data_IF_008193020673
#
_entry.id   IF_008193020673
#
_cell.length_a   1.000
_cell.length_b   1.000
_cell.length_c   1.000
_cell.angle_alpha   90.00
_cell.angle_beta   90.00
_cell.angle_gamma   90.00
#
_symmetry.space_group_name_H-M   'P 1'
#
loop_
_entity.id
_entity.type
_entity.pdbx_description
1 polymer ?
#
# COMPACT_ATOMS: atom_id res chain seq x y z
N UNK A 1 -16.40 31.55 -87.14
CA UNK A 1 -15.33 32.11 -86.39
C UNK A 1 -14.93 31.94 -84.92
N UNK A 2 -13.98 31.45 -84.55
CA UNK A 2 -13.15 30.65 -83.86
C UNK A 2 -13.91 30.43 -82.32
N UNK A 3 -13.29 29.37 -81.37
CA UNK A 3 -13.75 29.78 -80.14
C UNK A 3 -13.07 28.37 -79.43
N UNK A 4 -11.34 28.53 -79.25
CA UNK A 4 -10.84 27.81 -78.45
C UNK A 4 -10.74 27.41 -77.38
N UNK A 5 -11.03 26.08 -76.73
CA UNK A 5 -11.39 25.94 -75.12
C UNK A 5 -9.95 25.36 -75.16
N UNK A 6 -9.05 26.04 -74.63
CA UNK A 6 -7.76 24.96 -74.08
C UNK A 6 -8.59 24.61 -72.53
N UNK A 7 -7.47 22.77 -72.55
CA UNK A 7 -8.05 22.15 -71.35
C UNK A 7 -6.75 22.21 -70.51
N UNK A 8 -6.81 22.73 -69.11
CA UNK A 8 -5.72 22.89 -68.17
C UNK A 8 -5.39 21.69 -67.36
N UNK A 9 -4.95 21.01 -67.90
CA UNK A 9 -4.27 19.75 -67.41
C UNK A 9 -3.21 20.45 -65.94
N UNK A 10 -4.30 20.55 -64.68
CA UNK A 10 -3.53 20.46 -63.84
C UNK A 10 -2.73 19.53 -62.70
N UNK A 11 -1.46 19.31 -63.75
CA UNK A 11 -0.44 18.28 -62.92
C UNK A 11 -0.84 18.12 -61.44
N UNK A 12 -1.56 17.37 -60.00
CA UNK A 12 -1.03 17.03 -59.01
C UNK A 12 -0.09 16.46 -58.76
N UNK A 13 1.11 17.02 -58.33
CA UNK A 13 1.98 16.19 -57.90
C UNK A 13 2.36 16.02 -56.52
N UNK A 14 1.74 14.86 -56.36
CA UNK A 14 1.41 14.17 -54.75
C UNK A 14 2.62 14.07 -54.40
N UNK A 15 3.18 15.02 -53.43
CA UNK A 15 4.64 14.69 -53.05
C UNK A 15 4.23 13.67 -51.84
N UNK A 16 4.19 12.23 -52.23
CA UNK A 16 4.41 10.99 -51.30
C UNK A 16 5.29 11.36 -49.97
N UNK A 17 5.99 12.00 -49.35
CA UNK A 17 6.84 11.43 -48.53
C UNK A 17 6.61 10.21 -47.68
N UNK A 18 7.36 9.78 -48.14
CA UNK A 18 7.24 7.76 -47.21
C UNK A 18 7.91 8.89 -45.89
N UNK A 19 7.61 8.89 -45.04
CA UNK A 19 7.48 8.78 -43.92
C UNK A 19 8.32 7.22 -43.69
N UNK A 20 9.57 7.12 -43.87
CA UNK A 20 10.44 5.96 -43.33
C UNK A 20 10.16 5.75 -41.86
N UNK A 21 9.25 4.64 -41.18
CA UNK A 21 8.44 4.81 -40.10
C UNK A 21 10.29 4.73 -38.82
N UNK A 22 10.65 5.50 -38.28
CA UNK A 22 11.67 5.66 -37.35
C UNK A 22 12.02 4.27 -37.03
N UNK A 23 12.96 3.67 -37.04
CA UNK A 23 13.22 2.27 -36.50
C UNK A 23 13.36 3.11 -35.01
N UNK A 24 12.50 1.94 -34.13
CA UNK A 24 12.56 1.89 -32.83
C UNK A 24 13.89 2.04 -32.23
N UNK A 25 14.81 2.88 -31.54
CA UNK A 25 16.09 3.05 -31.34
C UNK A 25 16.83 1.60 -30.44
N UNK A 26 15.47 1.13 -29.52
CA UNK A 26 16.17 0.01 -29.02
C UNK A 26 15.69 -1.03 -29.33
N UNK A 27 15.18 -1.51 -30.23
CA UNK A 27 14.90 -2.58 -30.82
C UNK A 27 16.10 -3.57 -30.77
N UNK A 28 16.61 -3.05 -31.26
CA UNK A 28 18.19 -3.83 -31.24
C UNK A 28 19.01 -4.24 -30.19
N UNK A 29 18.35 -3.72 -29.08
CA UNK A 29 19.52 -4.08 -27.83
C UNK A 29 18.43 -5.01 -27.33
N UNK A 30 17.17 -5.39 -27.46
CA UNK A 30 16.04 -6.31 -26.62
C UNK A 30 16.63 -7.63 -26.48
N UNK A 31 17.63 -8.08 -28.13
CA UNK A 31 17.96 -9.58 -27.96
C UNK A 31 19.27 -9.60 -27.66
N UNK A 32 20.10 -8.68 -26.81
CA UNK A 32 21.84 -8.70 -26.65
C UNK A 32 21.48 -9.20 -24.98
N UNK A 33 22.25 -10.20 -25.26
CA UNK A 33 22.69 -10.98 -23.78
C UNK A 33 23.02 -10.14 -22.58
N UNK A 34 24.42 -9.18 -23.01
CA UNK A 34 25.05 -7.72 -22.15
C UNK A 34 24.76 -6.49 -23.22
N UNK A 35 24.32 -5.78 -22.51
CA UNK A 35 24.70 -4.71 -22.67
C UNK A 35 26.19 -4.17 -22.51
N UNK A 36 26.55 -2.94 -23.64
CA UNK A 36 28.03 -2.30 -23.17
C UNK A 36 27.12 -0.92 -22.52
N UNK A 37 28.33 0.01 -22.19
CA UNK A 37 28.12 1.61 -21.86
C UNK A 37 27.40 2.72 -23.13
N UNK A 38 27.55 2.09 -24.18
CA UNK A 38 26.47 2.90 -25.20
C UNK A 38 25.57 2.23 -25.33
N UNK A 39 25.48 0.97 -25.59
CA UNK A 39 23.69 0.60 -25.17
C UNK A 39 23.09 1.01 -23.84
N UNK A 40 23.30 1.18 -23.14
CA UNK A 40 23.08 1.47 -21.95
C UNK A 40 22.42 2.95 -21.83
N UNK A 41 23.64 4.13 -22.77
CA UNK A 41 23.57 5.23 -22.88
C UNK A 41 22.14 5.49 -23.61
N UNK A 42 21.90 4.57 -24.86
CA UNK A 42 20.59 4.72 -25.64
C UNK A 42 19.66 4.53 -25.54
N UNK A 43 19.82 3.50 -24.24
CA UNK A 43 18.64 2.85 -23.47
C UNK A 43 18.14 4.04 -22.18
N UNK A 44 18.79 4.36 -22.01
CA UNK A 44 18.68 5.68 -20.87
C UNK A 44 17.97 6.82 -21.57
N UNK A 45 18.89 7.34 -22.87
CA UNK A 45 17.72 8.52 -23.27
C UNK A 45 16.41 8.16 -23.66
N UNK A 46 16.11 6.58 -23.88
CA UNK A 46 14.68 6.13 -24.85
C UNK A 46 13.94 6.54 -23.55
N UNK A 47 14.25 5.73 -22.43
CA UNK A 47 13.53 5.93 -21.19
C UNK A 47 13.27 7.10 -20.78
N UNK A 48 14.26 7.94 -21.03
CA UNK A 48 14.20 9.38 -20.32
C UNK A 48 13.31 10.03 -21.00
N UNK A 49 13.09 10.34 -22.37
CA UNK A 49 12.47 10.65 -23.38
C UNK A 49 10.61 10.59 -22.95
N UNK A 50 10.25 9.19 -22.74
CA UNK A 50 9.00 8.73 -21.91
C UNK A 50 8.74 8.93 -20.91
N UNK A 51 9.28 9.02 -19.55
CA UNK A 51 9.65 9.30 -18.02
C UNK A 51 8.96 11.48 -18.66
N UNK A 52 9.74 12.14 -19.36
CA UNK A 52 9.61 13.11 -19.96
C UNK A 52 7.82 13.54 -20.23
N UNK A 53 7.92 12.72 -21.52
CA UNK A 53 6.13 12.95 -21.60
C UNK A 53 5.27 12.17 -20.41
N UNK A 54 5.46 11.24 -19.47
CA UNK A 54 5.05 10.86 -18.24
C UNK A 54 4.98 12.36 -17.10
N UNK A 55 6.38 12.80 -16.91
CA UNK A 55 5.79 14.37 -16.21
C UNK A 55 5.66 15.43 -17.02
N UNK A 56 5.16 14.91 -17.92
CA UNK A 56 4.31 16.80 -18.77
C UNK A 56 2.86 16.73 -18.45
N UNK A 57 2.61 15.48 -17.81
CA UNK A 57 0.97 15.11 -17.04
C UNK A 57 -0.07 15.36 -18.64
N UNK A 58 0.15 15.37 -19.65
CA UNK A 58 -0.89 15.67 -20.20
C UNK A 58 -1.45 14.11 -20.77
N UNK A 59 -2.62 14.14 -20.26
CA UNK A 59 -3.68 12.84 -20.26
C UNK A 59 -3.07 11.49 -21.28
N UNK A 60 -3.37 11.85 -22.49
CA UNK A 60 -3.37 10.93 -23.49
C UNK A 60 -1.60 10.61 -23.70
N UNK A 61 -1.11 11.54 -23.67
CA UNK A 61 0.52 11.21 -24.02
C UNK A 61 0.79 10.89 -22.67
N UNK A 62 1.17 10.99 -21.82
CA UNK A 62 1.04 10.51 -20.45
C UNK A 62 0.99 8.48 -20.60
N UNK A 63 -0.21 8.48 -20.57
CA UNK A 63 -0.93 7.48 -20.51
C UNK A 63 -0.51 6.10 -21.71
N UNK A 64 0.24 6.75 -22.72
CA UNK A 64 0.69 6.42 -23.75
C UNK A 64 1.98 5.89 -23.67
N UNK A 65 2.91 6.79 -22.85
CA UNK A 65 3.78 6.63 -22.69
C UNK A 65 4.35 5.30 -21.67
N UNK A 66 3.38 5.67 -20.48
CA UNK A 66 3.66 4.60 -19.77
C UNK A 66 3.16 3.15 -20.69
N UNK A 67 2.18 2.82 -21.64
CA UNK A 67 1.92 1.77 -22.03
C UNK A 67 3.36 1.42 -22.99
N UNK A 68 4.11 2.15 -23.17
CA UNK A 68 5.24 1.95 -24.16
C UNK A 68 6.56 1.71 -23.64
N UNK A 69 6.67 2.33 -22.75
CA UNK A 69 7.41 1.44 -21.26
C UNK A 69 7.35 0.32 -20.68
N UNK A 70 5.82 0.02 -20.40
CA UNK A 70 5.54 -1.49 -20.21
C UNK A 70 6.05 -2.29 -21.25
N UNK A 71 5.28 -1.99 -22.24
CA UNK A 71 5.65 -3.33 -23.96
C UNK A 71 7.10 -2.66 -23.91
N UNK A 72 7.58 -2.36 -23.73
CA UNK A 72 9.33 -2.05 -24.76
C UNK A 72 9.94 -2.81 -23.11
N UNK A 73 9.40 -3.16 -22.17
CA UNK A 73 10.30 -4.07 -21.03
C UNK A 73 10.66 -5.40 -21.23
N UNK A 74 10.12 -5.93 -22.14
CA UNK A 74 10.34 -7.40 -22.71
C UNK A 74 11.82 -7.46 -23.59
N UNK A 75 12.19 -8.60 -23.06
CA UNK A 75 13.60 -8.56 -24.43
C UNK A 75 14.29 -9.92 -22.75
N UNK A 76 15.60 -10.52 -23.15
CA UNK A 76 16.62 -10.78 -23.03
C UNK A 76 16.81 -10.41 -21.38
N UNK A 77 17.34 -11.11 -20.55
CA UNK A 77 17.49 -11.09 -18.89
C UNK A 77 18.59 -9.77 -18.38
N UNK A 78 19.64 -9.39 -19.32
CA UNK A 78 20.62 -8.30 -19.14
C UNK A 78 20.03 -7.35 -19.36
N UNK A 79 18.94 -7.37 -21.04
CA UNK A 79 18.36 -6.17 -21.15
C UNK A 79 17.21 -5.68 -19.81
N UNK A 80 16.25 -6.44 -19.78
CA UNK A 80 15.58 -6.43 -18.50
C UNK A 80 16.11 -5.57 -17.28
N UNK A 81 17.48 -6.00 -16.82
CA UNK A 81 18.12 -5.64 -15.79
C UNK A 81 18.64 -4.49 -16.03
N UNK A 82 19.08 -3.92 -16.95
CA UNK A 82 19.52 -2.92 -17.73
C UNK A 82 18.25 -1.84 -17.51
N UNK A 83 17.28 -2.29 -18.50
CA UNK A 83 16.07 -1.01 -18.87
C UNK A 83 15.22 -0.85 -17.24
N UNK A 84 14.63 -2.16 -16.28
CA UNK A 84 14.38 -1.95 -14.90
C UNK A 84 15.76 -1.16 -13.76
N UNK A 85 16.92 -1.39 -14.10
CA UNK A 85 18.28 -0.08 -13.40
C UNK A 85 18.15 1.37 -13.97
N UNK A 86 18.16 1.73 -15.62
CA UNK A 86 17.61 3.25 -15.74
C UNK A 86 16.90 3.58 -15.56
N UNK A 87 15.68 3.19 -15.59
CA UNK A 87 14.24 3.32 -15.37
C UNK A 87 14.43 3.34 -13.97
N UNK A 88 14.27 2.93 -12.89
CA UNK A 88 14.88 3.37 -11.61
C UNK A 88 15.15 4.34 -11.48
N UNK A 89 16.34 4.51 -11.48
CA UNK A 89 17.47 5.60 -11.70
C UNK A 89 16.51 6.91 -11.78
N UNK A 90 16.29 6.97 -13.25
CA UNK A 90 15.19 7.86 -13.81
C UNK A 90 14.41 8.42 -13.13
N UNK A 91 12.89 7.66 -12.51
CA UNK A 91 12.15 8.01 -11.67
C UNK A 91 12.65 8.36 -10.39
N UNK A 92 13.81 8.07 -9.52
CA UNK A 92 14.11 8.51 -8.55
C UNK A 92 14.49 9.95 -8.82
N UNK A 93 15.34 10.06 -9.26
CA UNK A 93 15.98 11.48 -9.75
C UNK A 93 14.96 12.43 -10.40
N UNK A 94 13.81 12.34 -10.65
CA UNK A 94 12.82 12.92 -11.24
C UNK A 94 11.64 13.11 -10.01
N UNK A 95 11.29 12.17 -8.77
CA UNK A 95 10.22 12.09 -8.31
C UNK A 95 9.98 13.02 -7.62
N UNK A 96 10.80 13.55 -6.72
CA UNK A 96 10.37 14.88 -6.29
C UNK A 96 10.11 16.28 -6.33
N UNK A 97 10.26 16.46 -7.83
CA UNK A 97 9.54 17.41 -8.51
C UNK A 97 8.35 17.10 -9.78
N UNK A 98 8.12 15.91 -9.85
CA UNK A 98 7.30 15.47 -10.47
C UNK A 98 5.61 16.30 -10.05
N UNK A 99 4.49 16.17 -10.63
CA UNK A 99 3.20 16.09 -9.91
C UNK A 99 2.54 15.13 -8.90
N UNK A 100 1.76 15.25 -8.23
CA UNK A 100 1.23 14.22 -7.36
C UNK A 100 0.82 13.10 -8.83
N UNK A 101 0.01 13.18 -9.11
CA UNK A 101 -0.45 12.09 -10.15
C UNK A 101 0.96 11.20 -11.82
N UNK A 102 1.39 12.23 -11.96
CA UNK A 102 2.48 11.73 -12.78
C UNK A 102 3.54 10.95 -11.33
N UNK A 103 3.62 11.16 -10.36
CA UNK A 103 4.75 10.84 -9.67
C UNK A 103 4.29 8.92 -9.49
N UNK A 104 2.59 9.16 -8.89
CA UNK A 104 1.73 7.90 -8.88
C UNK A 104 2.25 7.20 -9.90
N UNK A 105 2.26 7.62 -11.26
CA UNK A 105 2.22 6.92 -12.20
C UNK A 105 3.34 6.14 -12.70
N UNK A 106 4.92 6.98 -12.41
CA UNK A 106 5.66 6.23 -12.57
C UNK A 106 6.43 5.58 -11.45
N UNK A 107 5.96 5.50 -10.56
CA UNK A 107 6.05 4.47 -9.69
C UNK A 107 5.12 3.17 -9.66
N UNK A 108 4.19 3.47 -10.09
CA UNK A 108 2.97 2.08 -10.72
C UNK A 108 3.44 1.63 -11.87
N UNK A 109 4.34 2.42 -12.88
CA UNK A 109 5.29 1.73 -13.77
C UNK A 109 6.38 1.04 -13.41
N UNK A 110 7.35 1.72 -12.47
CA UNK A 110 8.02 0.56 -11.81
C UNK A 110 7.67 -0.76 -10.99
N UNK A 111 6.78 -0.66 -10.29
CA UNK A 111 6.18 -1.75 -9.93
C UNK A 111 5.67 -2.71 -10.65
N UNK A 112 5.31 -2.48 -11.94
CA UNK A 112 4.52 -3.23 -13.10
C UNK A 112 5.97 -3.73 -13.72
N UNK A 113 7.21 -3.55 -13.21
CA UNK A 113 8.48 -4.38 -13.95
C UNK A 113 8.40 -5.38 -13.37
N UNK A 114 7.79 -5.55 -11.64
CA UNK A 114 8.19 -6.38 -11.12
C UNK A 114 10.04 -7.26 -11.37
N UNK A 115 10.90 -6.10 -11.37
CA UNK A 115 12.47 -6.06 -11.21
C UNK A 115 12.80 -5.87 -9.39
N UNK A 116 14.03 -6.67 -9.71
CA UNK A 116 14.68 -6.35 -8.14
C UNK A 116 15.08 -5.19 -7.81
N UNK A 117 15.73 -4.61 -9.27
CA UNK A 117 16.47 -3.21 -9.21
C UNK A 117 15.62 -1.90 -8.98
N UNK A 118 14.52 -2.20 -9.09
CA UNK A 118 13.64 -1.03 -8.63
C UNK A 118 13.22 -1.11 -7.06
N UNK A 119 13.95 -2.16 -6.22
CA UNK A 119 13.10 -2.18 -5.05
C UNK A 119 13.78 -0.51 -3.97
N UNK A 120 15.00 -0.20 -4.25
CA UNK A 120 15.57 0.85 -3.65
C UNK A 120 14.65 1.95 -4.11
N UNK A 121 14.44 2.31 -4.90
CA UNK A 121 13.44 3.59 -5.29
C UNK A 121 11.94 3.31 -4.63
N UNK A 122 11.26 2.18 -4.94
CA UNK A 122 10.24 1.52 -4.08
C UNK A 122 10.13 1.51 -2.33
N UNK A 123 11.06 1.24 -1.97
CA UNK A 123 11.63 1.97 -0.44
C UNK A 123 11.96 3.08 -0.41
N UNK A 124 12.37 3.89 -1.04
CA UNK A 124 12.21 5.56 -1.38
C UNK A 124 11.62 6.08 -1.34
N UNK A 125 10.30 5.40 -2.18
CA UNK A 125 9.12 6.42 -2.41
C UNK A 125 7.89 5.76 -1.58
N UNK A 126 8.51 4.72 -0.62
CA UNK A 126 7.31 4.88 0.87
C UNK A 126 7.74 6.09 1.62
N UNK A 127 8.47 6.94 1.40
CA UNK A 127 9.02 8.54 2.54
C UNK A 127 8.20 9.79 1.44
N UNK A 128 8.08 9.43 0.45
CA UNK A 128 7.42 10.53 -0.23
C UNK A 128 6.02 11.33 0.63
N UNK A 129 5.47 12.53 0.23
CA UNK A 129 4.45 12.98 1.26
C UNK A 129 3.53 12.86 0.36
N UNK A 130 3.02 12.39 -0.66
CA UNK A 130 1.68 12.17 -1.19
C UNK A 130 1.63 10.80 -1.28
N UNK A 131 0.12 11.06 -0.54
CA UNK A 131 -0.56 9.08 -0.30
C UNK A 131 -0.40 8.59 -1.50
N UNK A 132 -0.97 8.81 -2.74
CA UNK A 132 -0.63 8.10 -3.64
C UNK A 132 0.93 7.53 -4.42
N UNK A 133 1.68 8.00 -4.13
CA UNK A 133 3.15 7.49 -3.89
C UNK A 133 3.23 6.67 -3.47
N UNK A 134 3.00 6.12 -2.06
CA UNK A 134 2.99 5.63 -0.96
C UNK A 134 2.64 4.31 -0.96
N UNK A 135 0.99 4.82 -1.79
CA UNK A 135 0.24 3.44 -2.10
C UNK A 135 0.12 2.82 -3.40
N UNK A 136 1.14 3.61 -4.44
CA UNK A 136 1.48 2.57 -5.99
C UNK A 136 3.25 1.71 -5.36
N UNK A 137 4.06 2.57 -4.30
CA UNK A 137 5.08 1.95 -3.88
C UNK A 137 4.59 1.06 -2.86
N UNK A 138 3.68 0.75 -1.89
CA UNK A 138 3.53 -0.42 -1.01
C UNK A 138 2.93 -1.62 -1.75
N UNK A 139 2.12 -1.24 -2.92
CA UNK A 139 1.60 -2.29 -4.27
C UNK A 139 3.36 -3.13 -4.90
N UNK A 140 3.84 -2.12 -5.46
CA UNK A 140 5.39 -2.66 -5.60
C UNK A 140 6.09 -3.73 -4.62
N UNK A 141 6.04 -2.79 -3.83
CA UNK A 141 7.17 -3.78 -2.50
C UNK A 141 5.97 -4.74 -2.66
N UNK A 142 4.88 -4.79 -2.43
CA UNK A 142 3.69 -6.25 -2.11
C UNK A 142 4.60 -7.42 -3.64
N UNK A 143 4.22 -6.85 -4.79
CA UNK A 143 4.53 -7.64 -5.97
C UNK A 143 6.05 -8.23 -5.59
N UNK A 144 6.96 -7.46 -5.39
CA UNK A 144 8.48 -7.97 -5.05
C UNK A 144 8.56 -9.05 -4.05
N UNK A 145 7.69 -9.20 -3.33
CA UNK A 145 7.92 -9.70 -1.56
C UNK A 145 8.95 -11.11 -1.89
N UNK A 146 8.91 -11.98 -2.92
CA UNK A 146 9.64 -12.92 -3.10
C UNK A 146 10.80 -13.05 -3.67
N UNK A 147 11.47 -11.97 -4.67
CA UNK A 147 12.37 -11.15 -4.94
C UNK A 147 13.31 -10.43 -4.04
N UNK A 148 12.43 -10.09 -2.90
CA UNK A 148 13.07 -9.21 -1.75
C UNK A 148 13.69 -10.24 -1.29
N UNK A 149 12.79 -11.27 -0.54
CA UNK A 149 12.98 -12.05 0.10
C UNK A 149 14.37 -13.23 -0.09
N UNK A 150 14.55 -13.56 -1.12
CA UNK A 150 15.57 -14.16 -2.09
C UNK A 150 17.23 -13.02 -2.02
N UNK A 151 16.60 -11.85 -2.02
CA UNK A 151 17.54 -11.03 -2.89
C UNK A 151 19.04 -10.91 -1.35
N UNK A 152 20.35 -10.87 -1.73
CA UNK A 152 21.33 -10.83 -0.67
C UNK A 152 21.33 -9.49 0.64
N UNK A 153 21.66 -9.65 1.53
CA UNK A 153 21.68 -8.58 2.54
C UNK A 153 20.53 -8.23 3.20
N UNK A 154 19.93 -7.40 3.80
CA UNK A 154 19.14 -6.82 4.67
C UNK A 154 17.73 -6.54 3.63
N UNK A 155 17.32 -7.02 2.67
CA UNK A 155 16.50 -6.26 1.13
C UNK A 155 14.87 -6.01 2.29
N UNK A 156 15.00 -7.42 2.93
CA UNK A 156 13.43 -7.44 3.89
C UNK A 156 13.39 -6.42 4.82
N UNK A 157 14.47 -6.23 6.01
CA UNK A 157 14.39 -5.17 6.82
C UNK A 157 14.32 -4.29 6.53
N UNK A 158 14.50 -3.39 5.37
CA UNK A 158 14.67 -1.99 4.33
C UNK A 158 13.16 -2.08 4.06
N UNK A 159 12.56 -3.04 3.56
CA UNK A 159 11.45 -2.56 3.04
C UNK A 159 10.15 -2.84 4.53
N UNK A 160 10.41 -3.58 5.44
CA UNK A 160 9.89 -3.45 6.51
C UNK A 160 9.65 -2.17 7.25
N UNK A 161 11.08 -1.48 7.51
CA UNK A 161 11.40 -0.68 8.74
C UNK A 161 10.57 0.55 7.34
N UNK A 162 11.13 0.43 6.20
CA UNK A 162 9.82 1.22 5.19
C UNK A 162 8.68 1.89 4.93
N UNK A 163 7.80 0.36 5.48
CA UNK A 163 6.25 0.10 5.03
C UNK A 163 5.72 0.33 6.55
N UNK A 164 6.26 -0.13 7.84
CA UNK A 164 6.58 0.64 9.30
C UNK A 164 6.51 1.94 9.43
N UNK A 165 7.59 2.53 9.25
CA UNK A 165 7.15 4.25 8.89
C UNK A 165 6.46 4.93 8.57
N UNK A 166 6.04 4.61 7.01
CA UNK A 166 5.04 5.35 6.00
C UNK A 166 3.75 4.71 7.00
N UNK A 167 3.30 3.56 7.38
CA UNK A 167 2.45 3.26 7.84
C UNK A 167 1.90 3.87 9.44
N UNK A 168 2.87 4.35 9.85
CA UNK A 168 2.72 5.37 10.72
C UNK A 168 2.09 6.72 11.32
N UNK A 169 2.54 7.25 10.03
CA UNK A 169 2.13 8.41 9.73
C UNK A 169 1.09 8.99 8.66
N UNK A 170 0.39 7.85 8.30
CA UNK A 170 -0.33 7.96 7.32
C UNK A 170 -1.84 7.90 7.29
N UNK A 171 -2.42 8.95 6.39
CA UNK A 171 -3.86 9.55 6.73
C UNK A 171 -4.93 9.12 5.70
N UNK A 172 -3.98 8.74 4.71
CA UNK A 172 -5.18 7.83 3.74
C UNK A 172 -5.55 6.24 4.15
N UNK A 173 -6.91 5.85 3.91
CA UNK A 173 -7.41 4.53 4.19
C UNK A 173 -7.22 3.27 3.67
N UNK A 174 -6.68 3.62 2.42
CA UNK A 174 -6.79 2.75 1.15
C UNK A 174 -5.46 2.68 1.00
N UNK A 175 -4.43 3.78 1.05
CA UNK A 175 -3.15 3.74 1.66
C UNK A 175 -2.58 2.51 2.38
N UNK A 176 -2.97 2.68 3.77
CA UNK A 176 -2.66 2.22 5.23
C UNK A 176 -2.98 0.61 4.65
N UNK A 177 -4.11 0.31 4.30
CA UNK A 177 -4.74 -0.54 3.98
C UNK A 177 -3.19 -1.81 2.96
N UNK A 178 -3.15 -0.71 1.98
CA UNK A 178 -1.94 -1.64 0.87
C UNK A 178 -0.46 -1.75 1.50
N UNK A 179 -0.41 -0.42 2.58
CA UNK A 179 0.76 -1.06 3.88
C UNK A 179 0.68 -2.43 4.57
N UNK A 180 -0.21 -2.39 4.82
CA UNK A 180 -0.59 -3.64 5.30
C UNK A 180 -0.33 -5.28 4.69
N UNK A 181 -1.46 -4.90 3.60
CA UNK A 181 -0.94 -5.99 2.85
C UNK A 181 0.58 -6.01 2.30
N UNK A 182 1.26 -5.04 1.85
CA UNK A 182 2.92 -5.23 1.70
C UNK A 182 3.30 -5.78 2.80
N UNK A 183 3.03 -5.64 3.94
CA UNK A 183 4.05 -6.14 5.15
C UNK A 183 3.21 -7.87 5.50
N UNK A 184 2.39 -8.21 4.38
CA UNK A 184 1.97 -9.84 4.61
C UNK A 184 2.70 -10.65 4.02
N UNK A 185 3.74 -11.26 4.33
CA UNK A 185 4.79 -12.50 3.70
C UNK A 185 4.23 -13.83 3.94
N UNK A 186 3.30 -14.00 4.28
CA UNK A 186 2.48 -15.19 3.77
C UNK A 186 2.52 -15.94 2.29
N UNK A 187 2.41 -17.56 2.09
CA UNK A 187 3.00 -17.74 0.81
C UNK A 187 4.05 -17.37 0.11
N UNK A 188 4.77 -16.39 1.19
CA UNK A 188 6.56 -16.34 0.43
C UNK A 188 7.49 -17.40 1.21
N UNK A 189 8.14 -18.33 0.55
CA UNK A 189 9.28 -18.94 0.90
C UNK A 189 10.33 -18.53 1.94
N UNK A 190 10.45 -17.88 2.81
CA UNK A 190 10.64 -17.02 3.68
C UNK A 190 10.39 -16.73 5.07
N UNK A 191 11.54 -16.57 6.16
CA UNK A 191 11.25 -16.06 7.55
C UNK A 191 10.01 -15.13 7.40
N UNK A 192 8.79 -16.09 8.13
CA UNK A 192 7.56 -14.87 8.76
C UNK A 192 7.40 -14.04 9.99
N UNK A 193 8.33 -14.55 10.38
CA UNK A 193 8.57 -13.71 11.96
C UNK A 193 8.74 -12.33 11.49
N UNK A 194 9.81 -12.00 11.13
CA UNK A 194 10.10 -10.02 11.15
C UNK A 194 8.91 -9.63 10.22
N UNK A 195 8.17 -9.75 9.44
CA UNK A 195 7.21 -9.14 8.78
C UNK A 195 5.90 -9.63 9.82
N UNK A 196 5.55 -10.70 10.22
CA UNK A 196 4.72 -10.15 11.75
C UNK A 196 4.75 -9.51 12.67
N UNK A 197 6.03 -9.39 13.26
CA UNK A 197 6.25 -8.20 14.04
C UNK A 197 6.62 -7.20 13.77
N UNK A 198 6.75 -6.91 12.77
CA UNK A 198 6.75 -5.45 11.72
C UNK A 198 5.28 -5.04 12.27
N UNK A 199 4.45 -5.72 11.61
CA UNK A 199 3.00 -5.43 11.91
C UNK A 199 2.24 -5.52 13.50
N UNK A 200 3.03 -6.31 13.86
CA UNK A 200 2.38 -5.62 15.62
C UNK A 200 2.61 -4.50 15.58
N UNK A 201 4.20 -3.77 15.51
CA UNK A 201 5.00 -2.62 15.96
C UNK A 201 4.39 -1.75 15.47
N UNK A 202 3.66 -2.00 13.94
CA UNK A 202 2.69 -0.93 13.36
C UNK A 202 1.62 -0.67 14.25
N UNK A 203 0.35 -1.62 14.25
CA UNK A 203 -0.11 -1.91 14.80
C UNK A 203 -0.71 -1.13 16.46
N UNK A 204 0.33 -1.23 17.05
CA UNK A 204 0.46 -0.79 18.35
C UNK A 204 0.80 0.62 18.22
N UNK A 205 1.51 0.94 17.52
CA UNK A 205 1.78 2.40 17.73
C UNK A 205 0.53 3.18 17.04
N UNK A 206 -0.24 2.49 16.25
CA UNK A 206 -1.76 2.82 15.80
C UNK A 206 -2.39 2.99 16.34
N UNK A 207 -2.66 1.78 17.59
CA UNK A 207 -3.61 1.63 18.72
C UNK A 207 -3.25 3.18 19.65
N UNK A 208 -2.14 3.85 19.97
CA UNK A 208 -2.08 4.61 20.59
C UNK A 208 -2.97 5.97 20.36
N UNK A 209 -3.30 6.50 18.60
CA UNK A 209 -3.98 7.22 18.50
C UNK A 209 -5.20 7.03 18.84
N UNK A 210 -5.85 5.52 19.32
CA UNK A 210 -7.45 5.47 19.90
C UNK A 210 -7.42 5.86 21.10
N UNK A 211 -6.31 5.94 22.13
CA UNK A 211 -6.26 5.86 23.26
C UNK A 211 -6.09 7.52 23.39
N UNK A 212 -5.45 8.67 22.53
CA UNK A 212 -5.08 9.71 22.84
C UNK A 212 -5.52 10.55 21.89
N UNK A 213 -6.06 10.78 20.49
CA UNK A 213 -6.64 12.19 20.14
C UNK A 213 -8.74 11.48 19.94
N UNK A 214 -8.88 10.40 20.38
CA UNK A 214 -10.34 9.57 19.90
C UNK A 214 -11.15 10.18 18.88
N UNK A 215 -9.81 10.17 17.79
CA UNK A 215 -10.56 10.27 16.70
C UNK A 215 -9.28 10.00 15.41
N UNK A 216 -9.23 8.35 15.64
CA UNK A 216 -7.38 7.89 15.13
C UNK A 216 -7.73 7.97 13.51
N UNK A 217 -7.13 8.33 12.72
CA UNK A 217 -6.85 8.93 11.69
C UNK A 217 -6.96 7.09 10.76
N UNK A 218 -7.21 7.10 9.52
CA UNK A 218 -7.69 5.59 9.08
C UNK A 218 -7.92 4.65 9.40
N UNK A 219 -8.91 4.67 10.89
CA UNK A 219 -9.54 3.54 11.41
C UNK A 219 -10.33 2.21 10.87
N UNK A 220 -10.91 2.74 9.23
CA UNK A 220 -11.21 1.32 8.85
C UNK A 220 -10.33 0.72 8.00
N UNK A 221 -9.20 0.74 8.07
CA UNK A 221 -8.29 0.26 7.11
C UNK A 221 -6.99 -0.70 8.30
N UNK A 222 -7.21 -0.56 9.80
CA UNK A 222 -6.86 -0.95 10.70
C UNK A 222 -7.47 -2.38 10.72
N UNK A 223 -8.56 -2.46 10.55
CA UNK A 223 -9.55 -3.99 10.61
C UNK A 223 -8.22 -5.29 9.73
N UNK A 224 -7.76 -4.64 8.54
CA UNK A 224 -7.28 -5.38 7.87
C UNK A 224 -5.89 -5.55 8.35
N UNK A 225 -5.12 -4.74 9.20
CA UNK A 225 -3.84 -5.13 9.65
C UNK A 225 -4.19 -5.94 10.88
N UNK A 226 -5.08 -6.13 11.37
CA UNK A 226 -5.32 -6.83 12.70
C UNK A 226 -5.53 -8.28 12.22
N UNK A 227 -6.61 -8.44 10.74
CA UNK A 227 -6.53 -9.57 10.40
C UNK A 227 -5.42 -10.15 9.82
N UNK A 228 -4.49 -9.39 9.19
CA UNK A 228 -3.55 -9.94 8.61
C UNK A 228 -2.36 -10.13 9.80
N UNK A 229 -2.50 -9.67 10.98
CA UNK A 229 -1.59 -10.00 12.45
C UNK A 229 -2.32 -11.14 12.73
N UNK A 230 -3.65 -11.36 12.97
CA UNK A 230 -3.75 -12.72 13.31
C UNK A 230 -3.94 -13.88 12.48
N UNK A 231 -3.45 -13.66 11.19
CA UNK A 231 -3.51 -14.91 10.33
C UNK A 231 -1.79 -15.28 10.64
N UNK A 232 -1.19 -14.30 10.73
CA UNK A 232 0.49 -14.50 10.95
C UNK A 232 0.48 -14.90 12.69
N UNK A 233 0.23 -15.18 13.30
CA UNK A 233 0.15 -15.47 14.97
C UNK A 233 1.21 -16.22 15.38
N UNK A 234 0.76 -17.68 14.57
CA UNK A 234 1.90 -18.64 14.74
C UNK A 234 3.28 -17.98 15.05
N UNK A 235 3.47 -17.28 14.23
CA UNK A 235 4.96 -16.58 14.34
C UNK A 235 5.02 -15.79 14.88
N UNK A 236 4.08 -15.16 15.99
CA UNK A 236 4.37 -14.79 17.32
C UNK A 236 5.00 -15.21 18.14
N UNK A 237 6.23 -14.51 19.34
CA UNK A 237 6.28 -15.35 20.70
C UNK A 237 5.12 -14.62 21.56
N UNK A 238 4.85 -15.37 22.83
CA UNK A 238 4.13 -14.83 24.28
C UNK A 238 3.85 -13.14 24.25
N UNK A 239 4.95 -12.30 23.98
CA UNK A 239 5.34 -11.01 23.88
C UNK A 239 4.81 -10.31 23.07
N UNK A 240 4.88 -10.83 21.91
CA UNK A 240 4.51 -10.37 20.69
C UNK A 240 2.95 -10.07 20.51
N UNK A 241 2.36 -11.77 20.67
CA UNK A 241 1.23 -12.10 20.80
C UNK A 241 0.12 -10.95 22.10
N UNK A 242 1.07 -10.88 23.23
CA UNK A 242 0.30 -9.93 24.56
C UNK A 242 0.32 -8.34 24.02
N UNK A 243 1.06 -7.71 22.75
CA UNK A 243 1.46 -7.01 22.49
C UNK A 243 -0.31 -6.78 21.88
N UNK A 244 -0.07 -7.92 20.38
CA UNK A 244 -0.78 -7.46 19.10
C UNK A 244 -2.57 -7.57 20.56
N UNK A 245 -2.50 -8.34 21.29
CA UNK A 245 -3.68 -8.38 21.75
C UNK A 245 -4.55 -7.31 22.92
N UNK A 246 -3.07 -6.59 23.59
CA UNK A 246 -3.00 -5.06 23.97
C UNK A 246 -3.49 -3.88 22.97
N UNK A 247 -2.84 -4.00 21.46
CA UNK A 247 -3.30 -3.10 20.17
C UNK A 247 -5.08 -3.12 19.75
N UNK A 248 -5.37 -4.64 19.81
CA UNK A 248 -6.50 -5.16 18.90
C UNK A 248 -7.66 -4.26 20.48
N UNK A 249 -7.31 -4.56 21.64
CA UNK A 249 -8.17 -4.15 22.60
C UNK A 249 -8.06 -3.09 22.43
N UNK A 250 -7.42 -1.88 22.51
CA UNK A 250 -7.52 -0.66 22.60
C UNK A 250 -8.64 0.11 21.21
N UNK A 251 -8.50 -0.97 20.06
CA UNK A 251 -9.16 -0.39 19.24
C UNK A 251 -10.73 -0.88 19.30
N UNK A 252 -10.97 -1.81 19.73
CA UNK A 252 -12.33 -2.62 20.25
C UNK A 252 -12.60 -2.03 21.55
N UNK A 253 -12.01 -1.24 22.06
CA UNK A 253 -12.85 -0.20 23.14
C UNK A 253 -13.59 1.48 22.65
N UNK A 254 -12.20 1.68 21.70
CA UNK A 254 -12.76 3.01 21.18
C UNK A 254 -14.01 2.67 20.35
N UNK A 255 -14.12 1.61 19.60
CA UNK A 255 -14.96 1.78 18.59
C UNK A 255 -16.03 0.83 19.15
N UNK A 256 -16.25 0.51 20.26
CA UNK A 256 -17.57 0.09 21.18
C UNK A 256 -17.94 1.55 21.31
N UNK A 257 -17.34 2.16 22.46
CA UNK A 257 -17.66 3.70 22.65
C UNK A 257 -17.73 4.82 21.64
N UNK A 258 -17.20 4.55 20.28
CA UNK A 258 -17.38 5.38 19.58
C UNK A 258 -19.22 5.00 18.95
N UNK A 259 -19.19 3.71 18.63
CA UNK A 259 -20.65 3.13 18.13
C UNK A 259 -21.74 3.54 18.84
N UNK A 260 -21.82 3.26 20.25
CA UNK A 260 -22.38 3.72 21.41
C UNK A 260 -23.41 5.14 21.15
N UNK A 261 -21.76 5.84 21.54
CA UNK A 261 -22.06 7.29 21.54
C UNK A 261 -22.73 8.04 20.15
N UNK A 262 -21.98 7.60 19.26
CA UNK A 262 -23.04 8.41 18.05
C UNK A 262 -24.22 7.30 18.04
N UNK A 263 -24.36 6.34 18.70
CA UNK A 263 -25.67 5.70 18.16
C UNK A 263 -25.78 5.24 16.62
N UNK A 264 -25.00 4.09 16.32
CA UNK A 264 -24.59 4.11 15.04
C UNK A 264 -25.80 2.46 14.91
N UNK A 265 -25.90 2.02 15.69
CA UNK A 265 -27.15 0.59 15.83
C UNK A 265 -28.53 1.65 15.24
N UNK A 266 -28.73 2.93 15.88
CA UNK A 266 -30.44 3.59 15.73
C UNK A 266 -30.25 4.07 14.00
N UNK A 267 -28.82 4.28 13.30
CA UNK A 267 -28.72 4.82 11.74
C UNK A 267 -29.20 4.35 10.93
N UNK A 268 -30.19 4.45 9.90
CA UNK A 268 -31.08 4.00 9.15
C UNK A 268 -30.75 4.38 7.69
N UNK A 269 -30.32 3.02 6.78
CA UNK A 269 -30.02 2.86 5.40
C UNK A 269 -30.54 4.06 4.86
N UNK A 270 -32.20 4.48 4.98
CA UNK A 270 -32.48 4.87 3.90
C UNK A 270 -32.49 6.80 4.28
N UNK A 271 -32.34 7.10 5.24
CA UNK A 271 -32.10 8.51 5.85
C UNK A 271 -30.74 8.99 5.82
N UNK A 272 -29.85 8.18 6.28
CA UNK A 272 -28.21 8.18 6.18
C UNK A 272 -27.57 8.63 5.10
N UNK A 273 -26.28 9.53 5.14
CA UNK A 273 -25.75 9.76 4.19
C UNK A 273 -24.69 8.83 3.91
N UNK A 274 -24.07 8.44 2.55
CA UNK A 274 -23.33 7.35 2.56
C UNK A 274 -21.94 7.53 3.01
N UNK A 275 -21.60 8.73 3.89
CA UNK A 275 -20.50 8.06 4.17
C UNK A 275 -20.53 8.15 6.17
N UNK A 276 -21.76 8.73 6.54
CA UNK A 276 -22.08 8.02 7.40
C UNK A 276 -22.53 6.14 7.31
N UNK A 277 -23.18 5.92 6.80
CA UNK A 277 -23.48 4.32 6.16
C UNK A 277 -21.61 3.77 6.73
N UNK A 278 -20.74 4.49 5.51
CA UNK A 278 -19.36 3.83 5.51
C UNK A 278 -18.65 3.47 6.90
N UNK A 279 -18.76 4.93 7.45
CA UNK A 279 -18.65 5.17 9.43
C UNK A 279 -19.10 4.29 10.09
N UNK A 280 -20.21 3.82 10.01
CA UNK A 280 -21.04 2.60 10.75
C UNK A 280 -20.81 1.33 10.52
N UNK A 281 -20.49 0.86 9.20
CA UNK A 281 -20.25 -0.62 8.57
C UNK A 281 -17.69 -0.06 8.83
N UNK A 282 -17.15 0.82 8.85
CA UNK A 282 -15.98 0.59 9.42
C UNK A 282 -15.49 0.40 10.79
N UNK A 283 -16.29 0.93 11.49
CA UNK A 283 -16.66 0.99 13.29
C UNK A 283 -17.24 -0.55 13.40
N UNK A 284 -18.40 -1.14 12.93
CA UNK A 284 -19.06 -2.42 12.67
C UNK A 284 -18.00 -3.96 12.90
N UNK A 285 -16.90 -3.42 11.58
CA UNK A 285 -15.64 -4.76 10.77
C UNK A 285 -14.72 -4.36 11.89
N UNK A 286 -14.29 -3.13 12.52
CA UNK A 286 -12.97 -3.31 13.29
C UNK A 286 -13.36 -3.93 14.62
N UNK A 287 -15.15 -3.93 15.51
CA UNK A 287 -15.07 -4.22 16.20
C UNK A 287 -15.32 -5.69 16.18
N UNK A 288 -15.73 -6.23 15.29
CA UNK A 288 -15.97 -7.98 14.83
C UNK A 288 -14.37 -7.96 14.46
N UNK A 289 -13.79 -7.37 14.03
CA UNK A 289 -12.10 -8.13 13.53
C UNK A 289 -11.05 -8.25 15.17
N UNK A 290 -11.31 -6.82 15.43
CA UNK A 290 -10.58 -7.13 16.70
C UNK A 290 -10.88 -7.73 17.89
N UNK A 291 -12.13 -8.24 18.35
CA UNK A 291 -12.72 -9.50 18.93
C UNK A 291 -12.41 -10.15 18.96
N UNK A 292 -12.72 -10.83 17.26
CA UNK A 292 -11.87 -12.11 16.60
C UNK A 292 -10.25 -12.34 16.98
N UNK A 293 -9.45 -11.28 16.68
CA UNK A 293 -7.83 -11.31 16.62
C UNK A 293 -7.95 -11.28 18.31
N UNK A 294 -8.69 -10.75 19.72
CA UNK A 294 -8.59 -11.26 20.98
C UNK A 294 -9.01 -12.53 21.15
N UNK A 295 -9.84 -13.45 20.54
CA UNK A 295 -10.38 -15.24 20.34
C UNK A 295 -8.96 -15.60 20.24
N UNK A 296 -8.61 -15.04 19.07
CA UNK A 296 -7.35 -15.77 18.52
C UNK A 296 -6.27 -15.74 19.09
N UNK A 297 -5.87 -14.63 19.51
CA UNK A 297 -4.47 -14.45 20.19
C UNK A 297 -4.46 -15.45 21.54
N UNK A 298 -5.56 -14.65 22.03
CA UNK A 298 -5.89 -15.17 23.60
C UNK A 298 -5.92 -17.30 23.77
N UNK A 299 -6.17 -17.38 22.76
CA UNK A 299 -7.38 -18.93 22.53
C UNK A 299 -8.22 -19.18 23.65
N UNK A 300 -9.31 -17.90 23.01
CA UNK A 300 -10.52 -18.06 24.28
C UNK A 300 -11.74 -18.46 23.22
N UNK A 301 -11.88 -19.78 23.12
CA UNK A 301 -12.48 -20.77 23.25
C UNK A 301 -14.31 -19.95 23.56
N UNK A 302 -14.99 -19.67 25.10
CA UNK A 302 -15.77 -19.19 25.43
C UNK A 302 -15.42 -17.94 25.73
N UNK A 303 -15.99 -16.79 25.36
CA UNK A 303 -15.89 -15.47 26.12
C UNK A 303 -16.66 -14.85 25.62
N UNK A 304 -16.74 -12.99 26.25
CA UNK A 304 -17.44 -11.80 25.71
C UNK A 304 -17.80 -12.06 24.27
N UNK A 305 -18.85 -11.46 24.28
CA UNK A 305 -19.44 -11.52 22.63
C UNK A 305 -20.04 -10.46 22.37
N UNK A 306 -19.19 -9.42 22.10
CA UNK A 306 -19.69 -8.02 21.64
C UNK A 306 -19.76 -7.92 19.98
N UNK A 307 -19.35 -8.59 19.39
CA UNK A 307 -20.29 -8.77 17.75
C UNK A 307 -21.38 -9.14 18.03
N UNK A 308 -22.12 -10.10 18.52
CA UNK A 308 -23.58 -10.19 18.94
C UNK A 308 -24.47 -9.41 19.54
N UNK A 309 -23.83 -8.65 20.70
CA UNK A 309 -24.25 -7.64 21.21
C UNK A 309 -24.61 -6.31 19.95
N UNK A 310 -24.01 -6.18 19.38
CA UNK A 310 -23.82 -5.43 18.52
C UNK A 310 -25.13 -5.39 17.66
N UNK A 311 -24.72 -6.63 16.98
CA UNK A 311 -26.08 -7.26 16.11
C UNK A 311 -26.97 -6.89 16.43
N UNK A 312 -27.39 -7.02 17.69
CA UNK A 312 -28.60 -6.86 18.68
C UNK A 312 -29.33 -5.82 18.70
N UNK A 313 -28.48 -4.62 18.35
CA UNK A 313 -28.67 -3.29 18.79
C UNK A 313 -28.16 -2.77 20.28
N UNK A 314 -28.00 -3.72 21.28
CA UNK A 314 -27.43 -3.17 22.66
C UNK A 314 -26.15 -2.43 23.08
N UNK A 315 -26.66 -1.46 22.63
CA UNK A 315 -24.72 -0.72 22.95
C UNK A 315 -25.15 -0.86 24.48
N UNK A 316 -25.63 -1.05 25.36
CA UNK A 316 -25.31 -1.48 26.94
C UNK A 316 -24.66 -2.72 27.05
N UNK A 317 -25.19 -3.48 26.24
CA UNK A 317 -24.84 -5.45 26.28
C UNK A 317 -23.40 -5.63 26.18
N UNK A 318 -22.94 -4.46 24.70
CA UNK A 318 -21.62 -4.21 23.95
C UNK A 318 -20.87 -3.89 25.53
N UNK A 319 -20.94 -2.70 25.94
CA UNK A 319 -20.12 -2.33 27.06
C UNK A 319 -19.94 -2.93 28.71
N UNK A 320 -20.88 -3.67 28.58
CA UNK A 320 -20.78 -4.85 29.65
C UNK A 320 -19.78 -5.96 28.73
N UNK A 321 -20.17 -6.65 27.73
CA UNK A 321 -19.33 -7.61 27.32
C UNK A 321 -17.49 -6.77 27.11
N UNK A 322 -17.35 -5.54 27.05
CA UNK A 322 -15.99 -5.48 26.80
C UNK A 322 -15.39 -4.93 28.51
N UNK A 323 -16.19 -4.49 28.97
CA UNK A 323 -15.60 -4.78 30.71
C UNK A 323 -14.96 -6.58 31.09
N UNK A 324 -16.25 -7.33 30.62
CA UNK A 324 -15.41 -8.39 30.69
C UNK A 324 -14.60 -9.21 29.93
N UNK A 325 -14.12 -8.48 28.81
CA UNK A 325 -13.11 -8.79 28.02
C UNK A 325 -11.50 -8.15 29.11
N UNK A 326 -12.05 -6.95 29.55
CA UNK A 326 -11.21 -5.94 30.30
C UNK A 326 -10.76 -6.41 31.26
N UNK A 327 -11.59 -7.35 32.59
CA UNK A 327 -11.34 -7.78 33.85
C UNK A 327 -11.26 -9.19 33.57
N UNK A 328 -11.60 -9.99 32.77
CA UNK A 328 -11.92 -11.13 33.42
C UNK A 328 -10.38 -11.68 31.81
N UNK A 329 -10.48 -11.78 30.59
CA UNK A 329 -9.90 -12.19 29.77
C UNK A 329 -8.52 -11.49 29.76
N UNK A 330 -8.07 -9.96 29.33
CA UNK A 330 -6.71 -9.73 28.90
C UNK A 330 -6.07 -9.23 30.39
N UNK A 331 -6.98 -9.18 31.67
CA UNK A 331 -6.16 -9.23 32.77
C UNK A 331 -5.16 -10.28 33.09
N UNK A 332 -5.70 -11.68 32.82
CA UNK A 332 -5.18 -13.32 33.36
C UNK A 332 -4.13 -13.12 32.38
N UNK A 333 -4.53 -13.07 30.69
CA UNK A 333 -3.50 -13.37 30.19
C UNK A 333 -2.35 -12.65 29.86
N UNK A 334 -2.88 -11.13 30.42
CA UNK A 334 -1.31 -9.84 30.11
C UNK A 334 -0.83 -10.12 30.99
N UNK A 335 -1.25 -10.30 32.47
CA UNK A 335 -0.56 -10.60 33.89
C UNK A 335 -0.35 -9.76 34.77
N UNK A 336 -1.36 -8.47 34.06
CA UNK A 336 -1.64 -7.06 34.94
C UNK A 336 -2.90 -6.87 34.88
N UNK A 337 -2.84 -5.31 35.29
CA UNK A 337 -4.19 -4.62 34.89
C UNK A 337 -4.77 -4.03 33.49
N UNK A 338 -5.89 -4.07 32.78
CA UNK A 338 -5.17 -3.77 31.65
C UNK A 338 -6.24 -2.47 31.63
N UNK A 339 -5.58 -1.09 31.44
CA UNK A 339 -5.68 -0.10 31.41
C UNK A 339 -6.09 1.15 30.62
N UNK A 340 -6.94 0.84 29.16
CA UNK A 340 -6.30 1.40 28.20
C UNK A 340 -6.31 3.03 28.11
N UNK A 341 -6.69 3.32 28.97
CA UNK A 341 -6.62 4.91 29.62
C UNK A 341 -5.14 5.45 29.89
N UNK A 342 -4.91 4.91 30.55
CA UNK A 342 -3.09 4.84 31.09
C UNK A 342 -2.09 4.16 30.30
N UNK A 343 -2.19 5.12 29.45
CA UNK A 343 -0.82 5.09 28.24
C UNK A 343 0.16 4.61 28.89
N UNK A 344 0.44 3.81 28.39
CA UNK A 344 2.02 3.25 29.07
C UNK A 344 3.19 4.77 28.74
N UNK A 345 3.30 4.86 29.99
CA UNK A 345 4.08 6.06 30.53
C UNK A 345 5.36 5.79 29.54
N UNK A 346 5.59 6.19 28.49
CA UNK A 346 6.69 6.33 27.42
C UNK A 346 7.82 6.10 28.38
N UNK A 347 8.41 5.24 28.41
CA UNK A 347 9.94 4.23 29.02
C UNK A 347 10.79 5.98 28.88
N UNK A 348 10.99 6.36 30.08
CA UNK A 348 11.94 7.66 29.61
C UNK A 348 13.00 7.28 28.95
N UNK A 349 13.09 8.18 28.01
CA UNK A 349 14.43 8.25 27.08
C UNK A 349 15.56 8.29 27.64
N UNK A 350 16.95 7.41 27.79
CA UNK A 350 17.72 7.93 28.31
C UNK A 350 18.67 8.95 28.05
#
# INVERSE_FOLDING_TARGET
>A
MRNQRRVWGGLLVAWATSFAAAQDPIAGLKNKGALDDNDRATLRQWIERQVTLVLADEPQSASTAVLTLRTEFDGSTGYKEAFATEAARLVNDRLATAKDRPAAQLITFLSTLNAIETHTTLVAAMRDSRAAVRAAAAVGLRTLRAKIAAAPGDAVGQTLRALRDAGKSETSPATLKLIYLALNYAGVNADQKGPAVALVELLEQRAREYTASGSPRCQNADAEGLKIATMARGQLDDDQKKRLARAAASMLKHSVETYSAEKLNEMRDKTATVAAIDRRNDIELLIETAETTLREVLDVKEGPDITTAMRDGSAVAMRRQLVDWSEQKLEGALGQRYRPDEGEAAPAQP
#
